data_IF_965685785341
#
_entry.id   IF_965685785341
#
_cell.length_a   1.000
_cell.length_b   1.000
_cell.length_c   1.000
_cell.angle_alpha   90.00
_cell.angle_beta   90.00
_cell.angle_gamma   90.00
#
_symmetry.space_group_name_H-M   'P 1'
#
loop_
_entity.id
_entity.type
_entity.pdbx_description
1 polymer ?
#
# COMPACT_ATOMS: atom_id res chain seq x y z
N UNK A 1 -28.71 -88.64 -4.07
CA UNK A 1 -27.74 -88.36 -4.49
C UNK A 1 -27.84 -87.17 -6.18
N UNK A 2 -27.65 -85.91 -5.41
CA UNK A 2 -27.11 -85.13 -6.67
C UNK A 2 -27.76 -83.44 -5.77
N UNK A 3 -25.97 -83.36 -5.09
CA UNK A 3 -26.38 -81.62 -4.86
C UNK A 3 -26.29 -80.54 -6.20
N UNK A 4 -27.10 -79.49 -5.78
CA UNK A 4 -26.93 -78.27 -6.91
C UNK A 4 -26.31 -77.28 -6.04
N UNK A 5 -25.00 -77.32 -6.92
CA UNK A 5 -24.34 -75.86 -6.12
C UNK A 5 -25.03 -74.69 -7.45
N UNK A 6 -25.15 -73.73 -6.52
CA UNK A 6 -25.52 -72.77 -7.10
C UNK A 6 -24.52 -71.83 -7.52
N UNK A 7 -24.04 -71.70 -8.43
CA UNK A 7 -23.22 -70.80 -8.78
C UNK A 7 -23.41 -69.25 -8.38
N UNK A 8 -22.90 -68.56 -7.54
CA UNK A 8 -23.26 -67.23 -7.56
C UNK A 8 -21.98 -66.47 -8.38
N UNK A 9 -22.95 -65.67 -9.16
CA UNK A 9 -21.76 -65.02 -10.09
C UNK A 9 -21.35 -63.93 -9.30
N UNK A 10 -20.12 -63.60 -8.87
CA UNK A 10 -19.42 -62.62 -8.44
C UNK A 10 -19.47 -61.79 -9.35
N UNK A 11 -19.84 -60.25 -8.89
CA UNK A 11 -19.96 -59.32 -9.92
C UNK A 11 -18.80 -58.71 -8.80
N UNK A 12 -17.63 -58.58 -9.85
CA UNK A 12 -16.56 -57.61 -9.37
C UNK A 12 -16.65 -56.23 -9.86
N UNK A 13 -17.23 -56.00 -8.81
CA UNK A 13 -17.74 -54.29 -8.61
C UNK A 13 -16.12 -53.59 -8.77
N UNK A 14 -15.79 -53.02 -10.06
CA UNK A 14 -14.73 -51.93 -9.71
C UNK A 14 -14.54 -51.15 -8.94
N UNK A 15 -13.89 -50.20 -8.72
CA UNK A 15 -13.52 -49.16 -7.49
C UNK A 15 -14.29 -48.34 -8.58
N UNK A 16 -15.06 -47.63 -7.16
CA UNK A 16 -16.06 -46.75 -7.17
C UNK A 16 -15.39 -45.21 -8.36
N UNK A 17 -15.54 -45.30 -9.47
CA UNK A 17 -15.59 -44.06 -10.13
C UNK A 17 -15.91 -42.81 -9.39
N UNK A 18 -14.81 -42.12 -9.57
CA UNK A 18 -15.23 -40.76 -8.88
C UNK A 18 -16.33 -40.05 -10.02
N UNK A 19 -17.74 -39.94 -9.95
CA UNK A 19 -18.14 -39.41 -10.81
C UNK A 19 -18.13 -37.50 -10.39
N UNK A 20 -17.85 -36.99 -11.03
CA UNK A 20 -17.56 -35.72 -11.00
C UNK A 20 -19.22 -35.03 -10.76
N UNK A 21 -19.29 -34.44 -9.56
CA UNK A 21 -20.62 -33.67 -8.95
C UNK A 21 -21.25 -33.10 -10.11
N UNK A 22 -22.78 -32.36 -10.12
CA UNK A 22 -23.08 -31.43 -10.86
C UNK A 22 -22.50 -30.64 -11.73
N UNK A 23 -21.55 -29.88 -11.21
CA UNK A 23 -20.36 -29.05 -11.46
C UNK A 23 -18.89 -28.96 -12.13
N UNK A 24 -18.76 -30.34 -12.57
CA UNK A 24 -17.19 -30.87 -12.73
C UNK A 24 -16.31 -30.86 -11.91
N UNK A 25 -16.22 -30.06 -11.15
CA UNK A 25 -15.11 -30.56 -10.18
C UNK A 25 -15.59 -31.11 -8.48
N UNK A 26 -14.14 -31.96 -8.03
CA UNK A 26 -14.51 -32.69 -6.49
C UNK A 26 -14.79 -31.92 -5.33
N UNK A 27 -14.96 -32.71 -4.52
CA UNK A 27 -15.23 -31.70 -3.28
C UNK A 27 -14.15 -31.49 -2.00
N UNK A 28 -14.14 -30.39 -1.36
CA UNK A 28 -13.36 -30.56 -0.02
C UNK A 28 -14.01 -30.41 1.31
N UNK A 29 -14.05 -31.48 1.86
CA UNK A 29 -14.73 -31.47 3.29
C UNK A 29 -14.79 -31.63 4.49
N UNK A 30 -13.17 -31.32 4.29
CA UNK A 30 -12.16 -31.77 6.10
C UNK A 30 -12.51 -30.71 6.68
N UNK A 31 -12.65 -30.81 7.92
CA UNK A 31 -12.92 -29.12 9.49
C UNK A 31 -11.64 -28.76 9.59
N UNK A 32 -11.31 -28.23 10.82
CA UNK A 32 -10.08 -28.07 11.04
C UNK A 32 -9.73 -29.19 12.41
N UNK A 33 -10.57 -30.19 12.48
CA UNK A 33 -9.97 -31.62 13.31
C UNK A 33 -9.70 -32.70 12.06
N UNK A 34 -8.14 -32.84 11.89
CA UNK A 34 -8.00 -34.12 11.07
C UNK A 34 -8.96 -35.21 11.55
N UNK A 35 -9.43 -36.22 10.32
CA UNK A 35 -10.07 -37.15 10.01
C UNK A 35 -9.61 -38.18 10.74
N UNK A 36 -9.66 -39.13 11.43
CA UNK A 36 -9.30 -40.21 12.18
C UNK A 36 -8.49 -40.99 11.59
N UNK A 37 -7.23 -41.08 12.08
CA UNK A 37 -5.92 -42.14 11.66
C UNK A 37 -5.24 -41.36 10.59
N UNK A 38 -5.40 -39.96 10.25
CA UNK A 38 -4.37 -38.58 10.21
C UNK A 38 -3.40 -38.43 10.98
N UNK A 39 -2.53 -38.73 11.12
CA UNK A 39 -1.20 -38.17 12.13
C UNK A 39 -0.47 -37.17 11.84
N UNK A 40 0.00 -36.93 12.88
CA UNK A 40 1.17 -35.50 12.49
C UNK A 40 2.39 -36.06 11.29
N UNK A 41 2.43 -34.75 10.88
CA UNK A 41 3.84 -34.98 10.41
C UNK A 41 5.35 -35.17 10.59
N UNK A 42 5.71 -36.48 10.92
CA UNK A 42 7.20 -37.35 11.10
C UNK A 42 8.01 -35.79 11.31
N UNK A 43 7.97 -35.17 12.35
CA UNK A 43 9.10 -34.16 12.73
C UNK A 43 10.74 -34.48 12.51
N UNK A 44 11.81 -34.49 12.27
CA UNK A 44 13.28 -34.61 12.07
C UNK A 44 13.83 -35.16 10.90
N UNK A 45 13.19 -35.39 9.87
CA UNK A 45 14.33 -35.41 8.42
C UNK A 45 14.71 -34.32 7.60
N UNK A 46 16.18 -33.83 8.66
CA UNK A 46 16.36 -32.62 7.55
C UNK A 46 16.59 -32.75 5.95
N UNK A 47 15.91 -31.63 4.98
CA UNK A 47 15.88 -32.17 3.21
C UNK A 47 17.41 -32.68 3.12
N UNK A 48 16.91 -34.16 2.31
CA UNK A 48 17.97 -34.75 2.35
C UNK A 48 18.67 -34.02 0.49
N UNK A 49 19.38 -33.21 0.96
CA UNK A 49 20.44 -32.43 -0.32
C UNK A 49 21.20 -33.74 -0.75
N UNK A 50 20.27 -34.93 -0.64
CA UNK A 50 20.53 -36.15 -1.56
C UNK A 50 19.88 -35.43 -3.70
N UNK A 51 20.63 -35.75 -4.18
CA UNK A 51 20.04 -36.12 -5.96
C UNK A 51 18.49 -36.20 -5.89
N UNK A 52 17.76 -35.56 -6.69
CA UNK A 52 16.52 -36.03 -6.42
C UNK A 52 15.63 -35.42 -5.73
N UNK A 53 15.51 -34.81 -4.61
CA UNK A 53 14.90 -33.63 -3.32
C UNK A 53 14.47 -32.52 -3.82
N UNK A 54 13.54 -31.77 -4.15
CA UNK A 54 13.14 -30.21 -4.29
C UNK A 54 12.00 -30.00 -3.36
N UNK A 55 12.32 -28.89 -2.60
CA UNK A 55 11.23 -27.96 -1.53
C UNK A 55 11.46 -26.67 -1.84
N UNK A 56 10.59 -25.81 -3.03
CA UNK A 56 10.53 -24.57 -2.43
C UNK A 56 9.99 -23.93 -0.96
N UNK A 57 11.50 -22.87 -0.84
CA UNK A 57 11.30 -22.96 0.82
C UNK A 57 10.42 -20.87 0.24
N UNK A 58 9.89 -20.88 1.63
CA UNK A 58 9.44 -19.48 1.94
C UNK A 58 8.03 -19.39 2.14
N UNK A 59 7.36 -20.69 1.42
CA UNK A 59 5.80 -20.95 1.64
C UNK A 59 5.39 -20.91 3.12
N UNK A 60 4.36 -19.89 3.30
CA UNK A 60 4.33 -19.87 5.11
C UNK A 60 3.11 -20.88 4.55
N UNK A 61 3.22 -21.35 6.14
CA UNK A 61 2.37 -23.15 6.80
C UNK A 61 1.37 -22.41 8.07
N UNK A 62 0.09 -21.88 6.82
CA UNK A 62 -1.33 -21.67 7.73
C UNK A 62 -2.26 -22.86 8.22
N UNK A 63 -2.41 -22.33 9.28
CA UNK A 63 -3.34 -23.63 9.94
C UNK A 63 -5.22 -23.53 9.53
N UNK A 64 -5.72 -24.49 9.25
CA UNK A 64 -7.43 -24.40 8.45
C UNK A 64 -7.76 -22.88 9.35
N UNK A 65 -8.38 -22.24 7.86
CA UNK A 65 -9.28 -21.12 8.47
C UNK A 65 -10.53 -21.42 7.89
N UNK A 66 -11.51 -21.63 8.27
CA UNK A 66 -13.35 -21.66 7.44
C UNK A 66 -13.17 -22.80 6.71
N UNK A 67 -12.07 -23.52 6.28
CA UNK A 67 -12.02 -24.48 4.76
C UNK A 67 -10.31 -24.42 4.13
N UNK A 68 -10.17 -25.50 4.18
CA UNK A 68 -9.00 -26.25 3.75
C UNK A 68 -8.39 -25.62 2.36
N UNK A 69 -9.39 -25.51 1.34
CA UNK A 69 -8.91 -24.78 0.09
C UNK A 69 -8.46 -23.34 -0.09
N UNK A 70 -9.84 -22.76 0.69
CA UNK A 70 -9.08 -21.36 0.95
C UNK A 70 -8.13 -21.04 1.55
N UNK A 71 -7.66 -21.96 2.50
CA UNK A 71 -6.21 -22.02 3.91
C UNK A 71 -5.58 -22.65 2.71
N UNK A 72 -5.45 -22.91 1.60
CA UNK A 72 -3.93 -23.98 0.78
C UNK A 72 -4.23 -22.58 -0.25
N UNK A 73 -4.94 -21.82 -0.38
CA UNK A 73 -4.81 -20.79 -1.49
C UNK A 73 -4.20 -19.76 -0.41
N UNK A 74 -4.81 -19.20 0.76
CA UNK A 74 -3.89 -18.70 1.36
C UNK A 74 -2.34 -18.60 1.38
N UNK A 75 -2.06 -19.83 1.84
CA UNK A 75 -0.48 -20.10 1.49
C UNK A 75 0.34 -20.20 0.10
N UNK A 76 -0.81 -20.07 -0.81
CA UNK A 76 -0.14 -20.32 -2.11
C UNK A 76 0.43 -18.71 -2.56
N UNK A 77 -0.85 -17.89 -2.33
CA UNK A 77 -0.45 -16.40 -2.23
C UNK A 77 0.47 -15.77 -1.27
N UNK A 78 0.24 -16.49 -0.01
CA UNK A 78 1.40 -15.93 1.01
C UNK A 78 2.83 -16.43 0.60
N UNK A 79 3.35 -17.35 -0.20
CA UNK A 79 4.80 -17.85 -1.29
C UNK A 79 4.64 -16.63 -2.05
N UNK A 80 4.03 -16.15 -2.97
CA UNK A 80 4.02 -15.34 -4.07
C UNK A 80 4.04 -13.78 -3.66
N UNK A 81 3.69 -13.68 -2.34
CA UNK A 81 3.89 -12.24 -1.54
C UNK A 81 5.31 -12.44 -1.64
N UNK A 82 5.77 -13.29 -0.82
CA UNK A 82 7.31 -13.11 -0.49
C UNK A 82 7.76 -13.42 -1.71
N UNK A 83 7.52 -14.00 -2.76
CA UNK A 83 8.29 -13.79 -4.15
C UNK A 83 8.02 -13.10 -5.12
N UNK A 84 8.06 -11.98 -5.18
CA UNK A 84 8.15 -11.14 -6.97
C UNK A 84 6.66 -10.57 -6.85
N UNK A 85 5.78 -10.49 -5.70
CA UNK A 85 4.15 -9.92 -5.81
C UNK A 85 4.37 -9.30 -3.79
N UNK A 86 5.02 -8.61 -3.73
CA UNK A 86 4.32 -7.92 -2.22
C UNK A 86 3.02 -7.17 -2.66
N UNK A 87 2.57 -7.18 -1.06
CA UNK A 87 1.41 -6.64 -1.08
C UNK A 87 0.10 -7.69 -1.30
N UNK A 88 0.02 -8.85 -1.81
CA UNK A 88 -0.83 -9.70 -2.43
C UNK A 88 -1.94 -9.93 -1.03
N UNK A 89 -1.38 -10.43 0.06
CA UNK A 89 -1.89 -10.18 2.15
C UNK A 89 -1.53 -9.26 2.10
N UNK A 90 -2.71 -8.38 3.21
CA UNK A 90 -2.36 -7.45 4.29
C UNK A 90 -1.06 -7.43 5.16
N UNK A 91 -0.20 -6.87 5.13
CA UNK A 91 0.14 -6.97 6.19
C UNK A 91 1.76 -8.10 5.94
N UNK A 92 1.88 -8.85 7.58
CA UNK A 92 3.22 -9.62 7.31
C UNK A 92 1.98 -11.27 6.69
N UNK A 93 2.99 -12.02 5.66
CA UNK A 93 2.10 -12.95 5.21
C UNK A 93 3.23 -14.29 5.47
N UNK A 94 4.29 -13.78 6.12
CA UNK A 94 5.25 -15.18 6.45
C UNK A 94 4.48 -15.76 7.34
N UNK A 95 3.41 -15.66 8.18
CA UNK A 95 2.85 -15.79 9.47
C UNK A 95 1.65 -15.75 9.49
N UNK A 96 0.55 -16.82 9.89
CA UNK A 96 -0.80 -16.23 9.85
C UNK A 96 -1.29 -15.67 11.01
N UNK A 97 -1.04 -14.25 10.60
CA UNK A 97 -1.62 -13.52 11.26
C UNK A 97 -3.34 -13.03 11.28
N UNK A 98 -3.70 -12.30 12.16
CA UNK A 98 -5.28 -11.73 11.77
C UNK A 98 -5.26 -11.27 10.21
N UNK A 99 -4.40 -10.48 9.37
CA UNK A 99 -4.64 -10.25 8.27
C UNK A 99 -4.35 -11.30 7.34
N UNK A 100 -3.82 -12.37 7.61
CA UNK A 100 -3.77 -13.65 6.95
C UNK A 100 -5.50 -13.91 6.83
N UNK A 101 -5.60 -14.26 8.07
CA UNK A 101 -6.75 -14.64 8.28
C UNK A 101 -8.24 -14.21 7.94
N UNK A 102 -8.18 -13.07 7.50
CA UNK A 102 -9.22 -11.85 6.76
C UNK A 102 -8.84 -12.33 5.57
N UNK A 103 -7.69 -12.28 4.99
CA UNK A 103 -7.62 -12.78 3.51
C UNK A 103 -8.23 -13.89 3.24
N UNK A 104 -8.23 -14.91 3.76
CA UNK A 104 -8.44 -16.73 3.78
C UNK A 104 -9.87 -16.64 4.32
N UNK A 105 -10.50 -16.18 4.93
CA UNK A 105 -11.93 -16.27 5.54
C UNK A 105 -11.91 -15.66 6.32
N UNK A 106 -12.81 -14.07 5.83
CA UNK A 106 -13.11 -12.97 6.53
C UNK A 106 -14.61 -13.08 8.04
N UNK A 107 -13.76 -12.64 8.94
CA UNK A 107 -14.78 -12.62 10.18
C UNK A 107 -15.27 -11.09 10.18
N UNK A 108 -16.58 -10.98 10.60
CA UNK A 108 -17.07 -9.55 11.20
C UNK A 108 -17.88 -9.73 12.16
N UNK A 109 -19.18 -9.31 12.56
CA UNK A 109 -19.75 -8.88 13.53
C UNK A 109 -21.32 -9.22 13.48
N UNK A 110 -22.10 -9.55 14.17
CA UNK A 110 -23.53 -9.46 13.80
C UNK A 110 -23.93 -8.41 13.41
N UNK A 111 -23.01 -6.97 13.27
CA UNK A 111 -23.86 -5.33 12.54
C UNK A 111 -22.77 -5.46 11.40
N UNK A 112 -21.73 -5.97 11.39
CA UNK A 112 -21.21 -5.81 10.09
C UNK A 112 -20.61 -7.29 9.46
N UNK A 113 -21.33 -8.13 9.04
CA UNK A 113 -21.00 -9.43 8.39
C UNK A 113 -19.98 -9.74 7.70
N UNK A 114 -19.17 -10.62 8.06
CA UNK A 114 -18.25 -10.80 6.71
C UNK A 114 -18.70 -12.53 6.16
N UNK A 115 -17.82 -13.00 5.36
CA UNK A 115 -17.45 -14.45 5.18
C UNK A 115 -18.65 -15.80 6.47
N UNK A 116 -17.76 -15.54 7.40
CA UNK A 116 -18.22 -16.62 8.81
C UNK A 116 -19.60 -16.00 8.93
N UNK A 117 -19.81 -14.79 9.22
CA UNK A 117 -21.58 -14.09 9.77
C UNK A 117 -23.05 -14.92 8.50
N UNK A 118 -22.25 -14.37 7.67
CA UNK A 118 -22.73 -14.61 6.33
C UNK A 118 -23.25 -16.28 5.75
N UNK A 119 -21.94 -16.98 5.90
CA UNK A 119 -22.07 -18.60 4.99
C UNK A 119 -21.59 -19.33 6.06
N UNK A 120 -20.72 -18.93 7.41
CA UNK A 120 -20.20 -20.37 7.64
C UNK A 120 -21.33 -20.51 8.63
N UNK A 121 -22.34 -19.63 8.92
CA UNK A 121 -22.94 -19.97 10.06
C UNK A 121 -24.58 -20.91 9.67
N UNK A 122 -25.09 -21.18 10.20
CA UNK A 122 -24.69 -22.17 11.37
C UNK A 122 -23.74 -23.06 10.81
N UNK A 123 -22.58 -23.68 11.51
CA UNK A 123 -22.22 -24.49 11.13
C UNK A 123 -22.80 -25.59 11.05
N UNK A 124 -23.16 -26.32 9.68
CA UNK A 124 -23.05 -27.46 9.78
C UNK A 124 -22.57 -28.88 9.48
N UNK A 125 -21.71 -28.92 10.51
CA UNK A 125 -20.83 -30.10 10.42
C UNK A 125 -21.22 -31.52 10.66
N UNK A 126 -21.83 -32.22 9.47
CA UNK A 126 -22.06 -33.34 9.09
C UNK A 126 -23.43 -33.23 9.32
N UNK A 127 -24.38 -33.69 8.38
CA UNK A 127 -26.23 -33.55 8.28
C UNK A 127 -26.50 -32.94 7.03
N UNK A 128 -27.81 -32.60 7.38
CA UNK A 128 -28.88 -31.68 6.25
C UNK A 128 -27.78 -30.36 6.05
N UNK A 129 -27.49 -29.62 4.71
CA UNK A 129 -26.70 -28.20 4.64
C UNK A 129 -28.10 -27.37 4.87
N UNK A 130 -27.86 -26.43 6.24
CA UNK A 130 -28.78 -26.07 6.75
C UNK A 130 -28.74 -24.52 5.74
N UNK A 131 -29.85 -23.48 5.25
CA UNK A 131 -29.70 -22.25 4.98
C UNK A 131 -29.37 -21.13 5.71
N UNK A 132 -28.55 -20.75 4.86
CA UNK A 132 -27.55 -19.10 4.86
C UNK A 132 -27.44 -18.03 4.27
N UNK A 133 -27.11 -16.73 4.34
CA UNK A 133 -27.47 -16.20 4.01
C UNK A 133 -27.14 -15.86 2.29
N UNK A 134 -26.49 -16.91 1.44
CA UNK A 134 -26.46 -17.15 0.29
C UNK A 134 -27.89 -17.22 -0.32
N UNK A 135 -28.99 -18.00 0.18
CA UNK A 135 -29.83 -18.19 -0.21
C UNK A 135 -31.05 -17.01 -0.14
N UNK A 136 -30.62 -15.62 0.25
CA UNK A 136 -31.09 -14.59 0.83
C UNK A 136 -31.16 -13.57 -0.82
N UNK A 137 -32.14 -12.29 -0.49
CA UNK A 137 -32.25 -11.73 -1.84
C UNK A 137 -30.60 -10.95 -1.76
N UNK A 138 -30.28 -10.38 -3.39
CA UNK A 138 -29.08 -9.61 -3.64
C UNK A 138 -29.03 -8.61 -2.38
N UNK A 139 -28.19 -7.99 -1.78
CA UNK A 139 -28.21 -6.98 -0.69
C UNK A 139 -28.41 -7.02 0.53
N UNK A 140 -28.17 -8.46 1.43
CA UNK A 140 -28.79 -9.01 2.69
C UNK A 140 -27.44 -9.48 2.91
N UNK A 141 -26.27 -9.52 2.18
CA UNK A 141 -24.64 -10.02 2.14
C UNK A 141 -23.86 -9.20 1.64
N UNK A 142 -22.60 -9.40 2.61
CA UNK A 142 -21.11 -8.19 2.12
C UNK A 142 -21.10 -8.95 0.78
N UNK A 143 -19.96 -7.59 0.32
CA UNK A 143 -19.07 -8.06 -1.11
C UNK A 143 -18.04 -9.10 -0.59
N UNK A 144 -18.10 -9.87 -1.63
CA UNK A 144 -16.73 -11.02 -1.74
C UNK A 144 -15.74 -10.27 -1.53
N UNK A 145 -15.09 -10.53 -0.20
CA UNK A 145 -13.55 -9.98 -0.25
C UNK A 145 -12.59 -10.99 0.51
N UNK A 146 -12.84 -11.94 0.52
CA UNK A 146 -11.78 -12.83 0.71
C UNK A 146 -11.84 -13.85 0.18
N UNK A 147 -10.66 -15.25 0.14
CA UNK A 147 -10.73 -16.19 -0.77
C UNK A 147 -12.03 -17.43 -0.92
N UNK A 148 -12.28 -17.19 0.60
CA UNK A 148 -13.52 -17.89 0.86
C UNK A 148 -14.96 -17.40 0.34
N UNK A 149 -15.18 -16.32 0.39
CA UNK A 149 -16.21 -15.55 -0.40
C UNK A 149 -16.14 -15.89 -1.77
N UNK A 150 -15.10 -15.77 -2.62
CA UNK A 150 -14.91 -16.05 -3.62
C UNK A 150 -14.76 -17.61 -4.22
N UNK A 151 -14.19 -18.34 -3.47
CA UNK A 151 -14.65 -20.14 -4.05
C UNK A 151 -16.01 -20.59 -3.54
N UNK A 152 -16.92 -19.65 -2.97
CA UNK A 152 -18.38 -19.69 -2.70
C UNK A 152 -18.04 -21.09 -1.33
N UNK A 153 -17.40 -20.70 -0.66
CA UNK A 153 -16.71 -21.77 0.28
C UNK A 153 -18.01 -21.79 1.47
N UNK A 154 -18.72 -22.61 2.34
CA UNK A 154 -19.96 -22.76 3.10
C UNK A 154 -21.29 -22.20 2.04
N UNK A 155 -21.21 -21.97 1.25
CA UNK A 155 -22.26 -21.29 0.70
C UNK A 155 -23.68 -22.57 0.16
N UNK A 156 -24.77 -22.40 1.55
CA UNK A 156 -25.79 -23.13 1.24
C UNK A 156 -26.30 -23.41 -0.53
N UNK A 157 -26.73 -22.32 -0.95
CA UNK A 157 -27.13 -21.85 -2.15
C UNK A 157 -26.20 -22.71 -3.07
N UNK A 158 -25.17 -23.25 -3.10
CA UNK A 158 -24.65 -24.34 -3.28
C UNK A 158 -24.18 -25.62 -2.91
N UNK A 159 -24.92 -25.67 -1.83
CA UNK A 159 -25.23 -27.38 -1.39
C UNK A 159 -23.52 -27.22 -0.92
N UNK A 160 -23.25 -26.50 -0.31
CA UNK A 160 -21.72 -26.83 0.64
C UNK A 160 -22.09 -26.60 2.38
N UNK A 161 -21.22 -27.46 2.81
CA UNK A 161 -21.28 -27.31 4.44
C UNK A 161 -20.46 -26.20 4.87
N UNK A 162 -20.18 -26.15 6.07
CA UNK A 162 -18.94 -25.25 6.58
C UNK A 162 -17.62 -25.86 6.32
N UNK A 163 -17.23 -25.21 5.80
CA UNK A 163 -15.59 -25.36 4.97
C UNK A 163 -15.85 -26.02 4.02
N UNK A 164 -16.50 -26.53 3.51
CA UNK A 164 -16.80 -27.02 2.16
C UNK A 164 -16.75 -26.10 0.93
N UNK A 165 -15.87 -26.66 -0.30
CA UNK A 165 -15.41 -26.10 -1.56
C UNK A 165 -15.30 -26.95 -2.69
N UNK A 166 -15.73 -26.73 -3.86
CA UNK A 166 -15.43 -27.48 -5.05
C UNK A 166 -13.97 -27.02 -5.24
N UNK A 167 -13.17 -27.94 -5.67
CA UNK A 167 -12.04 -27.76 -6.19
C UNK A 167 -12.14 -26.91 -7.54
N UNK A 168 -12.65 -27.27 -8.59
CA UNK A 168 -12.86 -26.21 -9.53
C UNK A 168 -12.97 -24.21 -9.23
N UNK A 169 -13.66 -24.25 -8.25
CA UNK A 169 -13.59 -22.81 -7.95
C UNK A 169 -12.51 -22.07 -7.13
N UNK A 170 -11.21 -22.60 -7.22
CA UNK A 170 -10.03 -22.05 -6.51
C UNK A 170 -9.33 -21.39 -7.92
N UNK A 171 -9.00 -21.76 -9.16
CA UNK A 171 -8.49 -21.03 -9.92
C UNK A 171 -8.85 -19.55 -9.92
N UNK A 172 -10.52 -19.65 -10.03
CA UNK A 172 -11.22 -18.47 -10.73
C UNK A 172 -11.30 -17.63 -9.14
N UNK A 173 -11.35 -18.63 -8.26
CA UNK A 173 -11.39 -17.52 -6.80
C UNK A 173 -9.74 -16.66 -6.52
N UNK A 174 -9.05 -17.25 -6.70
CA UNK A 174 -7.34 -16.47 -6.68
C UNK A 174 -7.48 -15.68 -8.13
N UNK A 175 -7.74 -15.76 -9.13
CA UNK A 175 -7.78 -14.66 -9.87
C UNK A 175 -8.52 -13.96 -9.86
N UNK A 176 -9.18 -13.81 -8.95
CA UNK A 176 -10.38 -12.74 -8.55
C UNK A 176 -10.13 -12.10 -7.22
N UNK A 177 -9.21 -12.65 -6.71
CA UNK A 177 -8.57 -12.06 -5.55
C UNK A 177 -7.11 -11.47 -5.40
N UNK A 178 -6.76 -12.07 -6.48
CA UNK A 178 -5.32 -11.05 -7.35
C UNK A 178 -5.84 -9.80 -7.96
N UNK A 179 -6.59 -9.94 -8.89
CA UNK A 179 -7.38 -8.74 -9.15
C UNK A 179 -7.71 -7.62 -8.25
N UNK A 180 -8.37 -8.34 -7.20
CA UNK A 180 -8.79 -6.87 -5.93
C UNK A 180 -7.22 -6.63 -5.44
N UNK A 181 -6.73 -7.23 -4.64
CA UNK A 181 -5.34 -7.24 -4.12
C UNK A 181 -4.39 -6.47 -5.04
N UNK A 182 -3.87 -7.22 -6.05
CA UNK A 182 -2.77 -6.71 -6.87
C UNK A 182 -3.24 -6.55 -8.49
N UNK A 183 -4.13 -5.64 -8.60
CA UNK A 183 -4.48 -5.23 -10.05
C UNK A 183 -3.48 -5.10 -11.23
N UNK A 184 -2.37 -5.08 -10.81
CA UNK A 184 -0.87 -5.16 -12.07
C UNK A 184 -0.17 -7.16 -12.05
N UNK A 185 -0.86 -7.40 -11.55
CA UNK A 185 -0.53 -8.90 -11.95
C UNK A 185 -1.68 -9.57 -12.47
N UNK A 186 -1.44 -10.63 -13.68
CA UNK A 186 -2.07 -11.29 -14.30
C UNK A 186 -1.82 -12.75 -13.77
N UNK A 187 -3.22 -13.75 -13.73
CA UNK A 187 -3.28 -14.69 -12.87
C UNK A 187 -3.90 -15.41 -14.15
N UNK A 188 -2.78 -16.92 -14.64
CA UNK A 188 -3.36 -17.83 -15.12
C UNK A 188 -3.55 -19.11 -14.28
N UNK A 189 -4.25 -19.69 -14.76
CA UNK A 189 -4.31 -21.34 -14.23
C UNK A 189 -4.81 -22.14 -14.75
N UNK A 190 -4.30 -23.49 -14.41
CA UNK A 190 -4.60 -24.78 -15.07
C UNK A 190 -5.11 -26.00 -13.89
N UNK A 191 -6.07 -26.43 -13.53
CA UNK A 191 -6.70 -27.77 -12.77
C UNK A 191 -6.61 -28.69 -14.13
N UNK A 192 -5.67 -29.71 -13.02
CA UNK A 192 -5.43 -31.59 -13.71
C UNK A 192 -5.72 -32.27 -12.70
N UNK A 193 -5.91 -33.29 -13.25
CA UNK A 193 -7.05 -34.82 -12.78
C UNK A 193 -5.98 -35.90 -12.94
N UNK A 194 -5.92 -36.93 -11.69
CA UNK A 194 -5.58 -38.24 -12.04
C UNK A 194 -5.61 -39.10 -12.77
N UNK A 195 -7.21 -39.05 -13.42
CA UNK A 195 -7.62 -39.75 -14.08
C UNK A 195 -8.16 -39.40 -15.58
N UNK A 196 -7.79 -38.26 -15.84
CA UNK A 196 -8.30 -37.48 -16.87
C UNK A 196 -7.32 -38.26 -18.04
N UNK A 197 -7.17 -37.91 -19.67
CA UNK A 197 -6.28 -38.71 -20.33
C UNK A 197 -6.26 -37.08 -21.52
N UNK A 198 -4.81 -36.62 -21.58
CA UNK A 198 -4.65 -35.21 -22.13
C UNK A 198 -4.14 -34.10 -21.47
N UNK A 199 -4.46 -32.75 -22.26
CA UNK A 199 -3.71 -31.95 -21.64
C UNK A 199 -3.83 -31.64 -19.98
N UNK A 200 -5.21 -31.74 -19.48
CA UNK A 200 -5.32 -32.44 -18.21
C UNK A 200 -5.01 -33.00 -16.80
N UNK A 201 -4.17 -33.99 -17.81
CA UNK A 201 -3.69 -35.21 -17.18
C UNK A 201 -2.95 -34.38 -15.46
N UNK A 202 -3.00 -35.07 -14.66
CA UNK A 202 -2.00 -34.74 -13.39
C UNK A 202 -0.88 -35.90 -13.65
N UNK A 203 0.61 -35.97 -13.92
CA UNK A 203 1.06 -36.91 -13.92
C UNK A 203 2.08 -36.11 -13.10
N UNK A 204 2.61 -36.73 -11.87
CA UNK A 204 4.47 -36.68 -11.29
C UNK A 204 5.09 -35.60 -11.61
N UNK A 205 5.46 -35.87 -13.00
CA UNK A 205 6.33 -35.19 -14.02
C UNK A 205 5.40 -33.63 -14.06
N UNK A 206 4.24 -33.69 -14.32
CA UNK A 206 3.60 -32.55 -14.19
C UNK A 206 3.77 -31.51 -13.24
N UNK A 207 3.50 -32.26 -11.97
CA UNK A 207 3.81 -31.13 -10.87
C UNK A 207 5.56 -31.28 -10.92
N UNK A 208 6.23 -32.17 -11.04
CA UNK A 208 7.70 -31.70 -10.80
C UNK A 208 8.21 -30.64 -11.76
N UNK A 209 7.79 -30.40 -13.06
CA UNK A 209 8.01 -29.48 -13.70
C UNK A 209 7.39 -27.80 -13.05
N UNK A 210 5.74 -27.97 -12.70
CA UNK A 210 5.24 -26.66 -11.58
C UNK A 210 6.48 -26.54 -10.49
N UNK A 211 7.13 -27.32 -9.40
CA UNK A 211 7.70 -27.15 -8.72
C UNK A 211 9.45 -26.63 -9.09
N UNK A 212 9.76 -27.28 -10.22
CA UNK A 212 10.82 -26.88 -11.12
C UNK A 212 11.13 -25.23 -11.08
N UNK A 213 10.18 -24.96 -11.32
CA UNK A 213 9.47 -23.55 -12.27
C UNK A 213 9.20 -22.88 -11.07
N UNK A 214 9.61 -23.13 -9.63
CA UNK A 214 8.75 -22.16 -8.47
C UNK A 214 7.62 -22.13 -8.48
N UNK A 215 6.88 -23.02 -8.97
CA UNK A 215 5.04 -22.65 -8.66
C UNK A 215 4.88 -23.79 -7.69
N UNK A 216 4.35 -23.23 -6.57
CA UNK A 216 3.82 -24.54 -5.58
C UNK A 216 2.21 -24.57 -6.25
N UNK A 217 1.85 -25.81 -6.07
CA UNK A 217 0.27 -25.96 -6.47
C UNK A 217 -1.08 -26.50 -5.44
N UNK A 218 -2.18 -26.27 -5.64
CA UNK A 218 -2.88 -26.45 -4.41
C UNK A 218 -3.48 -28.11 -5.00
N UNK A 219 -2.96 -29.24 -4.36
CA UNK A 219 -3.45 -30.31 -4.46
C UNK A 219 -4.63 -30.81 -3.95
N UNK A 220 -5.77 -31.73 -4.57
CA UNK A 220 -6.64 -31.95 -3.58
C UNK A 220 -6.71 -33.48 -3.79
N UNK A 221 -6.64 -33.88 -2.21
CA UNK A 221 -5.97 -35.32 -1.63
C UNK A 221 -7.43 -36.14 -0.99
N UNK A 222 -6.97 -37.27 -1.08
CA UNK A 222 -7.86 -38.00 0.24
C UNK A 222 -6.89 -38.74 0.95
N UNK A 223 -7.45 -37.56 2.31
CA UNK A 223 -6.57 -37.33 3.31
C UNK A 223 -6.70 -38.73 4.04
N UNK A 224 -7.76 -39.11 4.47
CA UNK A 224 -7.96 -40.49 5.41
C UNK A 224 -7.69 -41.70 4.56
N UNK A 225 -7.84 -41.73 3.50
CA UNK A 225 -7.39 -43.09 2.19
C UNK A 225 -8.33 -43.53 2.11
N UNK A 226 -9.95 -43.23 2.40
CA UNK A 226 -11.29 -43.95 1.57
C UNK A 226 -11.46 -44.19 0.23
N UNK A 227 -10.51 -43.80 -0.66
CA UNK A 227 -11.52 -43.51 -1.66
C UNK A 227 -11.69 -41.66 -2.49
N UNK A 228 -12.53 -41.12 -1.24
CA UNK A 228 -13.13 -39.74 -1.37
C UNK A 228 -11.85 -38.50 -1.45
N UNK A 229 -11.91 -37.70 -3.00
CA UNK A 229 -10.99 -36.13 -2.23
C UNK A 229 -12.52 -35.65 -0.87
N UNK A 230 -11.22 -35.52 -0.32
CA UNK A 230 -12.18 -34.18 1.11
C UNK A 230 -10.95 -32.92 1.34
N UNK A 231 -9.67 -33.03 1.05
CA UNK A 231 -8.88 -32.26 1.29
C UNK A 231 -7.67 -31.35 0.57
N UNK A 232 -7.97 -30.13 1.10
CA UNK A 232 -6.53 -29.70 -0.17
C UNK A 232 -5.33 -28.56 0.57
N UNK A 233 -4.49 -29.21 0.30
CA UNK A 233 -2.78 -28.85 0.96
C UNK A 233 -2.14 -28.22 -0.49
N UNK A 234 -1.20 -27.33 -0.15
CA UNK A 234 -0.19 -26.87 -1.10
C UNK A 234 0.99 -27.51 -0.59
N UNK A 235 0.69 -27.99 -2.04
CA UNK A 235 2.26 -28.64 -2.90
C UNK A 235 3.43 -28.06 -3.02
N UNK A 236 4.98 -28.12 -2.27
CA UNK A 236 5.68 -27.75 -2.80
C UNK A 236 6.67 -27.85 -2.88
N UNK A 237 7.24 -29.26 -3.16
CA UNK A 237 8.02 -30.28 -3.37
C UNK A 237 7.55 -31.69 -3.88
N UNK A 238 9.00 -32.03 -4.01
CA UNK A 238 8.77 -33.50 -4.43
C UNK A 238 9.88 -34.67 -3.89
N UNK A 239 10.20 -35.67 -4.28
CA UNK A 239 10.99 -36.39 -4.07
C UNK A 239 10.71 -38.13 -4.41
N UNK A 240 11.91 -38.49 -5.11
CA UNK A 240 11.79 -40.17 -5.73
C UNK A 240 12.33 -40.90 -4.14
N UNK A 241 11.60 -42.06 -3.56
CA UNK A 241 12.35 -42.92 -2.78
C UNK A 241 12.23 -44.55 -3.04
N UNK A 242 12.99 -44.80 -3.48
CA UNK A 242 13.09 -46.50 -4.15
C UNK A 242 12.44 -46.51 -4.93
N UNK A 243 11.85 -45.91 -6.32
CA UNK A 243 11.15 -45.78 -7.33
C UNK A 243 9.49 -44.94 -7.18
N UNK A 244 9.26 -44.55 -5.75
CA UNK A 244 8.27 -44.02 -5.26
C UNK A 244 8.31 -42.64 -5.65
N UNK A 245 7.33 -42.20 -6.23
CA UNK A 245 7.09 -40.75 -6.30
C UNK A 245 6.38 -40.14 -5.10
N UNK A 246 7.17 -38.93 -4.84
CA UNK A 246 6.46 -38.54 -3.33
C UNK A 246 6.31 -37.35 -3.38
N UNK A 247 5.13 -36.71 -2.47
CA UNK A 247 5.25 -34.86 -2.77
C UNK A 247 5.21 -34.17 -1.27
N UNK A 248 6.34 -33.18 -1.57
CA UNK A 248 6.00 -32.42 -0.22
C UNK A 248 4.74 -31.27 0.12
N UNK A 249 3.98 -31.32 1.02
CA UNK A 249 3.14 -30.05 1.48
C UNK A 249 3.00 -29.57 2.48
N UNK A 250 2.50 -28.42 2.69
CA UNK A 250 1.78 -27.75 3.62
C UNK A 250 0.48 -27.81 3.70
N UNK A 251 0.16 -28.74 4.91
CA UNK A 251 -1.80 -29.11 5.23
C UNK A 251 -2.03 -28.01 6.23
N UNK A 252 -3.10 -28.40 6.55
CA UNK A 252 -3.87 -27.14 7.10
C UNK A 252 -4.00 -27.60 8.55
N UNK A 253 -3.68 -28.57 8.73
CA UNK A 253 -3.41 -28.62 10.62
C UNK A 253 -2.43 -28.85 11.39
N UNK A 254 -1.10 -28.95 10.45
CA UNK A 254 0.17 -28.34 11.08
C UNK A 254 0.95 -27.88 10.47
N UNK A 255 1.72 -27.12 11.18
CA UNK A 255 3.31 -26.40 10.56
C UNK A 255 4.11 -26.68 9.85
N UNK A 256 4.50 -28.52 9.76
CA UNK A 256 5.48 -28.74 9.40
C UNK A 256 5.20 -29.46 8.19
N UNK A 257 6.04 -29.60 7.37
CA UNK A 257 5.75 -30.38 6.02
C UNK A 257 5.42 -31.82 6.23
N UNK A 258 4.82 -31.86 5.61
CA UNK A 258 3.80 -33.49 5.14
C UNK A 258 4.89 -34.27 4.00
N UNK A 259 5.42 -35.46 4.26
CA UNK A 259 6.01 -36.14 2.87
C UNK A 259 4.92 -37.39 2.61
N UNK A 260 4.19 -37.43 1.31
CA UNK A 260 3.08 -38.15 1.21
C UNK A 260 3.27 -38.88 -0.45
N UNK A 261 2.87 -40.33 -0.73
CA UNK A 261 3.38 -40.77 -1.76
C UNK A 261 2.17 -40.11 -2.76
N UNK A 262 2.28 -39.93 -4.01
CA UNK A 262 1.91 -39.25 -5.05
C UNK A 262 0.84 -39.93 -5.29
N UNK A 263 1.28 -41.24 -5.94
CA UNK A 263 0.29 -41.78 -5.96
C UNK A 263 0.80 -43.68 -6.25
N UNK A 264 0.15 -44.45 -5.65
CA UNK A 264 0.70 -46.10 -5.65
C UNK A 264 -0.55 -46.77 -6.32
N UNK A 265 -0.01 -47.61 -7.43
CA UNK A 265 -0.89 -48.38 -8.03
C UNK A 265 -1.09 -49.54 -7.12
N UNK A 266 -2.20 -50.29 -6.91
CA UNK A 266 -3.20 -51.20 -6.45
C UNK A 266 -3.77 -50.95 -5.06
N UNK A 267 -3.46 -49.88 -4.32
CA UNK A 267 -4.37 -49.14 -2.71
C UNK A 267 -3.99 -47.90 -2.81
N UNK A 268 -5.42 -47.40 -2.39
CA UNK A 268 -5.78 -46.04 -2.10
C UNK A 268 -5.16 -45.49 -0.63
N UNK A 269 -4.27 -44.79 -0.61
CA UNK A 269 -3.34 -44.33 0.26
C UNK A 269 -3.96 -42.97 0.94
N UNK A 270 -3.64 -42.37 2.31
CA UNK A 270 -3.55 -41.52 2.89
C UNK A 270 -2.94 -40.67 1.96
N UNK A 271 -3.51 -39.36 1.59
CA UNK A 271 -2.87 -37.81 1.43
C UNK A 271 -2.68 -38.52 0.01
N UNK A 272 -3.26 -39.40 -0.99
CA UNK A 272 -3.23 -39.71 -2.40
C UNK A 272 -3.79 -38.38 -3.31
N UNK A 273 -3.05 -37.82 -4.14
CA UNK A 273 -3.39 -36.96 -4.84
C UNK A 273 -4.48 -37.17 -5.82
N UNK A 274 -5.77 -36.92 -6.38
CA UNK A 274 -6.57 -36.89 -7.39
C UNK A 274 -6.12 -36.00 -8.15
N UNK A 275 -6.03 -34.83 -7.70
CA UNK A 275 -5.56 -33.35 -8.76
C UNK A 275 -5.66 -32.11 -8.43
N UNK A 276 -5.62 -31.22 -8.61
CA UNK A 276 -4.58 -30.12 -8.33
C UNK A 276 -4.74 -29.02 -9.40
N UNK A 277 -4.45 -28.00 -8.67
CA UNK A 277 -4.78 -26.66 -9.80
C UNK A 277 -3.37 -25.74 -9.85
N UNK A 278 -3.00 -25.40 -10.43
CA UNK A 278 -1.97 -24.77 -10.96
C UNK A 278 -1.98 -23.17 -10.71
N UNK A 279 -1.48 -22.71 -10.18
CA UNK A 279 -1.82 -21.15 -10.71
C UNK A 279 -0.63 -20.17 -10.96
N UNK A 280 -0.27 -19.62 -12.04
CA UNK A 280 1.01 -18.62 -12.68
C UNK A 280 0.16 -17.57 -12.25
N UNK A 281 0.91 -16.61 -11.22
CA UNK A 281 1.12 -14.92 -11.29
C UNK A 281 2.40 -14.50 -12.63
N UNK A 282 1.90 -13.74 -13.40
CA UNK A 282 2.65 -13.04 -14.63
C UNK A 282 2.64 -11.76 -13.05
N UNK A 283 3.33 -11.10 -13.24
CA UNK A 283 3.38 -9.41 -13.68
C UNK A 283 3.05 -8.96 -15.02
N UNK A 284 1.89 -8.48 -14.96
CA UNK A 284 1.26 -7.97 -15.95
C UNK A 284 3.06 -7.07 -16.82
N UNK A 285 3.35 -7.89 -18.03
CA UNK A 285 4.17 -7.41 -18.99
C UNK A 285 3.58 -5.96 -18.58
N UNK A 286 5.31 -4.64 -18.64
CA UNK A 286 4.83 -3.44 -17.45
C UNK A 286 3.36 -2.71 -17.41
N UNK A 287 2.14 -2.59 -16.82
CA UNK A 287 1.56 -1.19 -16.84
C UNK A 287 2.29 -0.90 -16.17
N UNK A 288 3.49 -0.36 -16.98
CA UNK A 288 4.03 0.90 -16.62
C UNK A 288 3.49 2.07 -16.47
N UNK A 289 2.87 2.07 -15.20
CA UNK A 289 2.86 3.20 -14.56
C UNK A 289 3.91 4.38 -15.54
N UNK A 290 3.72 4.92 -16.38
CA UNK A 290 4.44 5.82 -16.61
C UNK A 290 4.08 7.21 -16.73
N UNK A 291 2.96 7.88 -15.67
CA UNK A 291 2.25 8.93 -15.16
C UNK A 291 3.08 8.99 -13.92
N UNK A 292 3.72 10.28 -14.23
CA UNK A 292 5.00 11.06 -12.69
C UNK A 292 3.59 11.36 -11.81
N UNK A 293 3.97 11.18 -10.78
CA UNK A 293 3.02 12.24 -9.73
C UNK A 293 3.51 13.44 -9.73
N UNK A 294 2.24 14.45 -8.88
CA UNK A 294 1.94 15.59 -8.95
C UNK A 294 2.29 16.08 -7.65
N UNK A 295 2.79 16.91 -7.45
CA UNK A 295 3.39 17.52 -6.05
C UNK A 295 2.46 19.35 -5.94
N UNK A 296 2.01 19.61 -4.90
CA UNK A 296 1.35 20.65 -4.44
C UNK A 296 1.84 21.12 -3.55
N UNK A 297 2.59 22.59 -3.35
CA UNK A 297 3.26 22.91 -2.41
C UNK A 297 2.42 23.82 -1.32
N UNK A 298 2.27 24.32 0.39
CA UNK A 298 2.05 25.25 0.84
C UNK A 298 3.18 26.14 1.30
N UNK A 299 2.66 26.83 1.84
CA UNK A 299 3.48 28.16 2.42
C UNK A 299 4.81 28.69 1.45
N UNK A 300 4.31 28.73 0.07
CA UNK A 300 5.32 29.31 -1.06
C UNK A 300 4.86 30.42 -1.56
N UNK A 301 5.49 31.41 -2.24
CA UNK A 301 5.20 32.58 -2.61
C UNK A 301 4.53 33.83 -2.76
N UNK A 302 3.98 33.64 -0.71
CA UNK A 302 3.97 34.88 0.06
C UNK A 302 4.47 35.42 -0.23
N UNK A 303 4.38 36.89 1.09
CA UNK A 303 5.25 38.06 0.76
C UNK A 303 6.23 37.66 1.34
N UNK A 304 7.12 38.89 2.05
CA UNK A 304 7.98 38.85 2.89
C UNK A 304 7.92 38.34 4.07
N UNK A 305 8.76 37.65 4.78
CA UNK A 305 8.83 36.97 6.16
C UNK A 305 9.66 37.70 6.80
N UNK A 306 9.02 37.91 8.01
CA UNK A 306 10.02 38.35 9.20
C UNK A 306 10.89 37.15 10.09
N UNK A 307 10.24 36.16 9.83
CA UNK A 307 10.54 34.74 9.92
C UNK A 307 11.33 33.36 9.29
N UNK A 308 12.03 32.66 9.51
CA UNK A 308 12.26 31.24 8.50
C UNK A 308 10.50 30.64 7.94
N UNK A 309 10.44 30.05 7.03
CA UNK A 309 9.81 29.66 6.43
C UNK A 309 9.20 28.37 6.23
N UNK A 310 8.25 27.70 6.36
CA UNK A 310 8.23 26.25 6.51
C UNK A 310 7.40 26.07 5.38
N UNK A 311 7.74 24.99 4.11
CA UNK A 311 6.98 24.55 3.07
C UNK A 311 6.31 22.90 3.75
N UNK A 312 5.31 23.06 3.15
CA UNK A 312 4.80 21.36 3.05
C UNK A 312 4.53 21.33 1.55
N UNK A 313 5.23 19.88 1.46
CA UNK A 313 4.68 19.48 0.08
C UNK A 313 3.63 18.55 0.44
N UNK A 314 2.56 18.13 -0.66
CA UNK A 314 1.42 17.00 -1.01
C UNK A 314 1.53 16.31 -2.11
N UNK A 315 2.17 15.20 -2.38
CA UNK A 315 2.10 14.61 -4.19
C UNK A 315 0.63 13.57 -3.84
N UNK A 316 0.41 13.47 -5.35
CA UNK A 316 -0.67 12.55 -5.82
C UNK A 316 -0.44 11.81 -6.52
N UNK A 317 -0.23 10.68 -7.05
CA UNK A 317 -0.49 9.62 -8.31
C UNK A 317 -0.88 8.42 -8.19
N UNK A 318 -2.03 8.95 -9.76
CA UNK A 318 -2.78 7.81 -10.01
C UNK A 318 -2.36 6.14 -10.00
N UNK A 319 -1.20 5.96 -10.22
CA UNK A 319 -0.54 4.97 -10.55
C UNK A 319 0.20 3.91 -9.59
N UNK A 320 1.35 3.85 -9.23
CA UNK A 320 1.45 2.68 -8.72
C UNK A 320 1.91 3.69 -7.12
N UNK A 321 1.42 4.77 -6.51
CA UNK A 321 1.44 5.56 -5.62
C UNK A 321 3.21 6.26 -5.29
N UNK A 322 2.98 7.84 -4.42
CA UNK A 322 4.33 8.79 -4.08
C UNK A 322 5.29 7.21 -3.32
N UNK A 323 6.28 7.62 -3.72
CA UNK A 323 7.40 7.19 -2.62
C UNK A 323 8.22 8.03 -2.32
N UNK A 324 8.67 9.21 -2.77
CA UNK A 324 8.89 10.13 -2.19
C UNK A 324 9.35 11.80 -2.69
N UNK A 325 9.43 13.10 -1.89
CA UNK A 325 9.06 13.95 -2.44
C UNK A 325 10.42 14.48 -2.36
N UNK A 326 11.47 15.23 -3.36
CA UNK A 326 12.78 16.17 -3.11
C UNK A 326 12.81 17.32 -3.91
N UNK A 327 13.98 18.24 -3.05
CA UNK A 327 13.96 19.36 -2.81
C UNK A 327 15.14 20.08 -2.58
N UNK A 328 15.33 21.18 -3.35
CA UNK A 328 16.77 22.15 -3.31
C UNK A 328 16.12 23.31 -3.41
N UNK A 329 16.95 24.41 -2.14
CA UNK A 329 17.54 25.75 -2.25
C UNK A 329 18.60 26.22 -2.76
N UNK A 330 18.61 27.46 -3.65
CA UNK A 330 19.08 28.61 -3.89
C UNK A 330 20.16 27.48 -4.58
N UNK A 331 19.87 26.63 -5.70
CA UNK A 331 20.83 25.56 -6.88
C UNK A 331 21.20 24.36 -5.72
N UNK A 332 21.07 24.30 -4.76
CA UNK A 332 21.35 23.16 -4.18
C UNK A 332 20.76 21.54 -5.00
N UNK A 333 21.30 20.78 -5.18
CA UNK A 333 20.90 19.57 -5.51
C UNK A 333 19.42 19.15 -4.91
N UNK A 334 18.42 18.41 -5.65
CA UNK A 334 17.35 17.86 -5.30
C UNK A 334 17.47 16.38 -4.51
N UNK A 335 17.32 16.61 -2.78
CA UNK A 335 17.29 15.89 -2.19
C UNK A 335 15.94 15.30 -1.49
N UNK A 336 16.20 13.74 -0.96
CA UNK A 336 14.78 13.16 -0.47
C UNK A 336 14.37 14.21 1.12
N UNK A 337 13.53 14.38 0.71
CA UNK A 337 12.66 14.57 2.26
C UNK A 337 11.92 13.91 3.14
N UNK A 338 12.58 13.87 4.30
CA UNK A 338 11.34 13.18 5.45
C UNK A 338 9.62 13.13 5.19
N UNK A 339 9.15 11.60 5.43
CA UNK A 339 8.06 11.69 5.39
C UNK A 339 6.96 11.85 4.07
N UNK A 340 5.60 11.54 4.27
CA UNK A 340 4.81 12.20 3.01
C UNK A 340 3.78 12.86 4.03
N UNK A 341 2.84 13.47 3.78
CA UNK A 341 3.51 14.66 3.24
C UNK A 341 4.86 14.98 3.95
N UNK A 342 6.09 16.17 3.39
CA UNK A 342 6.95 16.60 3.19
C UNK A 342 7.04 17.87 3.57
N UNK A 343 8.08 17.98 4.49
CA UNK A 343 8.55 19.30 4.95
C UNK A 343 9.62 20.18 4.84
N UNK A 344 9.91 21.24 4.46
CA UNK A 344 10.88 21.66 4.19
C UNK A 344 11.07 23.19 5.12
N UNK A 345 12.29 23.58 5.69
CA UNK A 345 12.44 24.78 6.37
C UNK A 345 13.49 25.56 6.11
N UNK A 346 12.98 26.87 5.06
CA UNK A 346 14.17 27.56 4.67
C UNK A 346 14.14 28.84 5.11
N UNK A 347 15.68 29.37 5.59
CA UNK A 347 16.09 30.12 6.79
C UNK A 347 17.24 30.95 5.64
N UNK A 348 17.55 32.11 6.16
CA UNK A 348 17.97 33.49 5.49
C UNK A 348 17.47 34.38 5.17
N UNK A 349 18.37 35.32 4.40
CA UNK A 349 17.75 36.90 4.22
C UNK A 349 17.86 36.63 2.57
N UNK A 350 16.76 36.89 1.92
CA UNK A 350 16.68 37.26 0.68
C UNK A 350 15.79 36.56 0.14
N UNK A 351 15.87 36.20 -1.26
CA UNK A 351 15.07 35.44 -2.28
C UNK A 351 15.30 34.77 -2.67
N UNK A 352 14.28 33.30 -1.98
CA UNK A 352 15.18 31.89 -2.29
C UNK A 352 14.60 31.21 -3.46
N UNK A 353 15.04 30.41 -4.03
CA UNK A 353 14.76 29.82 -5.42
C UNK A 353 14.25 28.37 -4.72
N UNK A 354 13.08 27.66 -4.49
CA UNK A 354 13.52 26.16 -4.19
C UNK A 354 12.44 25.24 -5.24
N UNK A 355 13.40 24.54 -5.57
CA UNK A 355 12.85 23.33 -6.51
C UNK A 355 12.63 21.86 -5.96
N UNK A 356 11.24 21.41 -6.97
CA UNK A 356 10.94 20.39 -5.73
C UNK A 356 10.35 19.21 -7.02
N UNK A 357 10.05 18.10 -6.91
CA UNK A 357 9.62 17.19 -7.69
C UNK A 357 9.53 16.00 -6.80
N UNK A 358 8.12 15.16 -6.95
CA UNK A 358 7.92 13.52 -6.86
C UNK A 358 8.36 12.98 -7.34
N UNK A 359 8.50 11.24 -6.98
CA UNK A 359 9.10 10.35 -7.53
C UNK A 359 8.11 8.86 -7.41
N UNK A 360 7.58 8.42 -8.15
CA UNK A 360 6.51 6.97 -8.08
C UNK A 360 7.83 6.26 -7.52
N UNK A 361 6.77 5.07 -7.00
CA UNK A 361 7.46 3.76 -6.53
C UNK A 361 7.41 3.46 -7.99
N UNK A 362 7.52 2.27 -9.09
CA UNK A 362 8.33 2.50 -10.31
C UNK A 362 9.23 3.65 -10.84
N UNK A 363 9.44 4.69 -10.14
CA UNK A 363 10.72 5.49 -10.25
C UNK A 363 10.57 6.54 -11.69
N UNK A 364 9.12 6.60 -11.86
CA UNK A 364 8.43 8.10 -12.63
C UNK A 364 9.22 9.27 -12.28
N UNK A 365 9.98 10.35 -12.42
CA UNK A 365 9.88 11.75 -11.96
C UNK A 365 9.15 12.67 -12.54
N UNK A 366 8.35 13.54 -11.81
CA UNK A 366 7.80 15.12 -12.01
C UNK A 366 9.04 15.85 -12.63
N UNK A 367 8.78 16.36 -13.48
CA UNK A 367 8.98 17.70 -13.92
C UNK A 367 9.23 18.87 -12.81
N UNK A 368 10.59 18.92 -12.66
CA UNK A 368 10.95 19.99 -11.50
C UNK A 368 9.85 21.21 -11.72
N UNK A 369 9.48 21.34 -10.73
CA UNK A 369 9.04 22.86 -10.10
C UNK A 369 9.69 23.39 -9.49
N UNK A 370 9.23 24.86 -9.39
CA UNK A 370 10.04 25.95 -8.58
C UNK A 370 9.05 26.36 -8.11
N UNK A 371 9.35 27.27 -6.82
CA UNK A 371 8.56 28.10 -6.35
C UNK A 371 9.54 29.25 -5.61
N UNK A 372 9.12 30.40 -4.83
CA UNK A 372 9.91 31.38 -3.88
C UNK A 372 9.16 31.54 -2.99
N UNK A 373 10.29 31.62 -1.94
CA UNK A 373 9.80 31.95 -0.32
C UNK A 373 11.10 33.79 -0.48
N UNK A 374 10.55 34.66 0.21
CA UNK A 374 11.08 35.52 0.63
C UNK A 374 11.35 36.32 2.24
N UNK A 375 12.48 35.94 2.25
CA UNK A 375 12.98 36.40 3.94
C UNK A 375 13.80 37.75 4.25
N UNK A 376 13.39 38.54 5.11
CA UNK A 376 13.61 39.71 5.50
C UNK A 376 13.44 39.91 7.13
N UNK A 377 14.41 39.55 7.52
CA UNK A 377 14.67 39.57 9.49
C UNK A 377 15.09 40.47 9.74
N UNK A 378 15.12 41.77 9.17
CA UNK A 378 16.33 42.88 9.60
C UNK A 378 15.47 43.94 9.13
N UNK A 379 15.98 45.00 9.94
CA UNK A 379 14.67 46.59 10.03
C UNK A 379 15.45 47.50 9.23
N UNK A 380 14.59 48.33 8.16
CA UNK A 380 15.47 49.27 7.44
C UNK A 380 16.23 50.31 7.79
N UNK A 381 17.51 50.90 7.39
CA UNK A 381 18.20 51.41 7.69
C UNK A 381 17.61 52.98 6.89
N UNK A 382 17.35 54.04 8.16
CA UNK A 382 16.80 55.32 7.59
C UNK A 382 17.65 56.70 7.67
N UNK A 383 17.48 57.18 7.03
CA UNK A 383 19.03 58.47 6.37
C UNK A 383 17.74 59.60 6.14
N UNK A 384 17.62 60.73 6.88
CA UNK A 384 17.31 62.16 6.47
C UNK A 384 18.55 63.00 5.77
N UNK A 385 17.99 64.26 5.07
CA UNK A 385 19.15 65.01 4.71
C UNK A 385 18.46 65.98 5.26
N UNK A 386 19.73 67.24 5.79
CA UNK A 386 19.67 68.36 6.13
C UNK A 386 18.81 69.67 5.23
N UNK A 387 17.58 70.17 5.71
CA UNK A 387 17.00 71.39 4.95
C UNK A 387 16.70 72.54 5.26
N UNK A 388 17.04 73.94 4.92
CA UNK A 388 16.58 74.98 5.30
C UNK A 388 15.31 75.36 4.34
N UNK A 389 14.57 76.14 5.09
CA UNK A 389 13.23 77.18 4.02
C UNK A 389 13.08 78.00 4.97
N UNK A 390 12.36 78.73 4.50
CA UNK A 390 11.63 80.08 4.88
C UNK A 390 10.32 79.61 5.96
N UNK A 391 10.06 80.39 6.82
CA UNK A 391 8.31 80.03 7.40
C UNK A 391 7.51 80.47 6.12
N UNK A 392 6.85 79.25 6.27
CA UNK A 392 5.65 79.43 4.88
C UNK A 392 5.85 78.64 4.06
N UNK A 393 7.07 78.36 3.36
CA UNK A 393 7.70 78.45 2.32
C UNK A 393 7.68 76.51 2.14
N UNK A 394 7.93 76.34 0.82
CA UNK A 394 7.58 74.84 0.18
C UNK A 394 8.83 74.74 0.00
N UNK A 395 9.25 73.14 0.46
CA UNK A 395 10.77 72.75 0.72
C UNK A 395 10.56 71.06 0.49
N UNK A 396 10.70 70.28 -0.45
CA UNK A 396 11.47 68.75 -0.70
C UNK A 396 12.10 68.51 0.57
N UNK A 397 11.93 67.48 1.44
CA UNK A 397 12.72 66.91 2.46
C UNK A 397 12.91 65.49 1.91
N UNK A 398 14.45 65.58 1.76
CA UNK A 398 15.02 64.24 1.22
C UNK A 398 15.83 64.03 2.31
N UNK A 399 15.11 61.99 1.69
CA UNK A 399 15.97 61.16 2.74
C UNK A 399 15.74 59.99 1.71
N UNK A 400 16.37 59.12 2.74
CA UNK A 400 16.51 57.52 1.82
C UNK A 400 16.18 56.40 2.84
N UNK A 401 15.88 55.34 2.53
CA UNK A 401 15.96 54.36 3.55
C UNK A 401 16.15 53.14 2.52
N UNK A 402 17.12 52.54 2.98
CA UNK A 402 17.61 51.37 2.60
C UNK A 402 17.21 49.89 3.37
N UNK A 403 17.16 49.27 3.04
CA UNK A 403 16.76 47.67 3.35
C UNK A 403 16.50 46.48 1.99
N UNK A 404 16.18 45.63 2.52
CA UNK A 404 16.67 44.48 2.09
C UNK A 404 15.25 44.15 1.31
N UNK A 405 13.73 44.60 1.24
CA UNK A 405 12.42 44.72 0.79
C UNK A 405 12.73 46.04 0.19
N UNK A 406 11.75 45.46 -1.66
CA UNK A 406 11.85 46.63 -2.40
C UNK A 406 10.92 48.06 -2.28
N UNK A 407 10.19 47.91 -0.79
CA UNK A 407 9.20 49.18 -0.54
C UNK A 407 9.24 49.30 1.25
N UNK A 408 9.14 50.57 1.42
CA UNK A 408 8.91 50.18 3.25
C UNK A 408 7.62 51.52 3.22
N UNK A 409 6.87 51.22 4.28
CA UNK A 409 6.20 52.22 4.96
C UNK A 409 6.49 53.18 5.29
N UNK A 410 7.02 54.45 4.85
CA UNK A 410 7.45 55.87 5.63
C UNK A 410 6.64 56.63 6.16
N UNK A 411 7.09 57.33 7.22
CA UNK A 411 6.42 58.19 7.94
C UNK A 411 7.48 59.47 8.69
N UNK A 412 7.33 60.91 8.06
CA UNK A 412 9.00 61.90 8.90
C UNK A 412 7.91 62.11 10.19
N UNK A 413 9.00 63.08 10.89
CA UNK A 413 8.58 63.52 12.51
C UNK A 413 9.74 64.57 12.57
N UNK A 414 9.32 65.99 12.65
CA UNK A 414 9.86 66.90 12.78
C UNK A 414 9.51 66.88 14.26
N UNK A 415 10.61 66.89 14.96
CA UNK A 415 11.28 67.24 16.82
C UNK A 415 11.66 68.86 16.95
N UNK A 416 11.59 69.54 17.93
CA UNK A 416 12.13 69.96 18.66
C UNK A 416 13.68 69.52 18.91
N UNK A 417 14.61 70.65 19.55
CA UNK A 417 15.90 70.11 20.10
C UNK A 417 15.80 69.12 21.70
N UNK A 418 15.11 70.11 22.20
CA UNK A 418 14.22 69.10 23.13
C UNK A 418 13.74 67.46 23.13
N UNK A 419 12.98 67.18 21.71
CA UNK A 419 12.69 66.15 21.04
C UNK A 419 10.94 66.31 21.18
N UNK A 420 10.19 67.33 21.15
CA UNK A 420 8.79 67.43 20.96
C UNK A 420 8.61 67.12 20.03
N UNK A 421 7.65 66.52 19.67
CA UNK A 421 7.16 66.56 18.23
C UNK A 421 6.13 67.73 17.54
N UNK A 422 6.41 67.63 16.72
CA UNK A 422 6.11 68.79 16.17
C UNK A 422 5.18 69.25 15.03
N UNK A 423 5.46 67.98 13.62
CA UNK A 423 4.89 67.90 12.66
C UNK A 423 4.84 66.52 12.40
N UNK A 424 4.15 65.61 11.27
CA UNK A 424 4.15 64.62 10.83
C UNK A 424 3.99 64.04 9.44
N UNK A 425 4.78 63.55 8.70
CA UNK A 425 4.04 63.72 7.45
C UNK A 425 4.35 62.01 7.27
N UNK A 426 2.96 61.51 6.04
CA UNK A 426 2.91 60.09 5.87
C UNK A 426 2.93 59.72 4.49
N UNK A 427 4.54 59.44 3.66
CA UNK A 427 4.32 59.49 2.05
C UNK A 427 3.38 58.15 2.11
N UNK A 428 3.85 56.76 3.06
CA UNK A 428 3.48 55.53 2.92
C UNK A 428 4.21 54.94 2.37
N UNK A 429 3.97 53.76 1.40
CA UNK A 429 4.68 52.77 0.88
C UNK A 429 5.81 53.76 -0.14
N UNK A 430 7.52 53.37 -0.14
CA UNK A 430 8.13 54.25 -0.63
C UNK A 430 9.27 53.35 -1.13
N UNK A 431 9.72 53.23 -2.72
CA UNK A 431 11.29 52.23 -2.86
C UNK A 431 12.22 52.78 -2.05
N UNK A 432 12.66 51.74 -1.56
CA UNK A 432 14.21 51.82 -1.24
C UNK A 432 15.14 51.65 -1.87
N UNK A 433 16.17 51.60 -0.97
CA UNK A 433 17.57 51.35 -1.73
C UNK A 433 17.91 53.19 -2.81
N UNK A 434 16.59 54.02 -3.22
CA UNK A 434 16.76 55.42 -3.95
C UNK A 434 16.63 56.02 -3.06
N UNK A 435 17.27 57.12 -3.29
CA UNK A 435 16.76 58.93 -2.41
C UNK A 435 15.55 59.12 -3.09
N UNK A 436 14.59 59.66 -1.61
CA UNK A 436 13.18 59.97 -1.76
C UNK A 436 12.94 61.08 -1.17
N UNK A 437 11.73 61.82 -1.86
CA UNK A 437 11.02 63.47 -1.69
C UNK A 437 9.90 63.32 -1.06
N UNK A 438 9.86 64.35 0.04
CA UNK A 438 8.74 64.60 0.69
C UNK A 438 8.30 65.90 0.50
N UNK A 439 8.00 66.65 -0.42
CA UNK A 439 7.08 67.59 -0.10
C UNK A 439 6.33 68.39 0.82
N UNK A 440 6.46 69.69 1.23
CA UNK A 440 6.21 69.78 2.52
C UNK A 440 5.94 71.48 2.88
N UNK A 441 5.30 72.18 3.62
CA UNK A 441 4.86 73.59 3.78
C UNK A 441 5.27 73.96 5.20
N UNK A 442 6.39 74.88 4.88
CA UNK A 442 6.76 74.48 6.32
C UNK A 442 6.54 75.68 7.40
N UNK A 443 5.07 75.54 8.14
CA UNK A 443 4.14 75.94 8.80
C UNK A 443 4.52 75.98 10.24
N UNK A 444 5.36 75.37 10.78
CA UNK A 444 5.85 75.81 12.16
C UNK A 444 6.69 77.27 12.37
N UNK A 445 6.58 77.83 13.73
CA UNK A 445 7.41 78.75 14.01
C UNK A 445 8.65 79.02 13.33
N UNK A 446 9.40 79.93 13.30
CA UNK A 446 10.96 80.35 13.28
C UNK A 446 11.69 79.44 14.54
N UNK A 447 13.07 78.47 13.75
CA UNK A 447 13.75 77.44 14.68
C UNK A 447 14.25 76.70 14.13
N UNK A 448 15.35 75.93 14.70
CA UNK A 448 15.90 74.76 14.50
C UNK A 448 15.22 73.27 15.17
N UNK A 449 14.93 72.56 14.44
CA UNK A 449 14.49 71.35 14.44
C UNK A 449 15.40 70.23 13.83
N UNK A 450 14.79 68.84 14.38
CA UNK A 450 15.11 67.46 14.06
C UNK A 450 14.35 67.03 13.46
N UNK A 451 14.40 66.21 12.24
CA UNK A 451 13.95 65.85 10.80
C UNK A 451 13.97 64.16 11.00
N UNK A 452 13.46 62.93 11.72
CA UNK A 452 13.60 61.72 11.69
C UNK A 452 12.82 60.95 10.65
N UNK A 453 13.00 59.46 10.35
CA UNK A 453 12.92 58.94 8.87
C UNK A 453 12.27 57.95 9.93
N UNK A 454 10.90 57.16 10.31
CA UNK A 454 10.62 56.27 10.43
C UNK A 454 10.24 55.16 9.17
N UNK A 455 10.47 54.32 9.34
CA UNK A 455 10.16 53.13 8.51
C UNK A 455 9.48 51.74 8.85
N UNK A 456 8.88 50.97 8.33
CA UNK A 456 8.35 49.50 8.37
C UNK A 456 8.42 48.77 7.10
N UNK A 457 8.88 47.99 6.43
CA UNK A 457 9.30 46.97 5.52
C UNK A 457 8.38 46.04 4.75
N UNK A 458 8.51 45.44 4.23
CA UNK A 458 7.35 44.90 3.03
C UNK A 458 7.02 43.06 4.52
N UNK A 459 7.84 43.03 5.37
CA UNK A 459 8.31 41.66 6.34
C UNK A 459 7.33 42.04 7.74
N UNK A 460 7.41 43.53 8.11
CA UNK A 460 7.11 44.38 8.75
C UNK A 460 8.03 44.84 9.87
N UNK A 461 9.06 44.08 9.77
CA UNK A 461 10.13 45.25 10.70
C UNK A 461 10.55 46.46 10.47
N UNK A 462 10.27 47.29 11.37
CA UNK A 462 10.69 48.48 12.07
C UNK A 462 12.31 48.62 11.90
N UNK A 463 12.37 49.80 11.43
CA UNK A 463 13.83 50.48 11.51
C UNK A 463 14.44 50.13 12.24
N UNK A 464 15.89 49.44 11.64
CA UNK A 464 17.07 49.09 13.07
C UNK A 464 18.02 50.34 13.33
N UNK A 465 18.13 50.89 12.44
CA UNK A 465 18.84 52.31 12.52
C UNK A 465 18.30 53.50 11.70
N UNK A 466 18.74 54.70 12.76
CA UNK A 466 18.36 55.70 12.40
C UNK A 466 18.90 57.15 12.63
N UNK A 467 18.97 57.77 11.45
CA UNK A 467 19.91 59.14 11.08
C UNK A 467 19.16 60.36 11.17
N UNK A 468 18.80 60.82 11.98
CA UNK A 468 17.95 61.93 12.02
C UNK A 468 18.74 63.34 11.30
N UNK A 469 18.03 64.79 11.03
CA UNK A 469 18.67 65.58 10.15
C UNK A 469 18.70 66.93 10.61
N UNK A 470 19.48 67.73 10.79
CA UNK A 470 19.03 69.52 11.08
C UNK A 470 17.93 70.40 10.12
N UNK A 471 16.74 70.38 10.25
CA UNK A 471 15.80 71.28 9.58
C UNK A 471 15.52 72.57 9.75
N UNK A 472 16.12 73.76 9.44
CA UNK A 472 15.84 75.34 10.10
C UNK A 472 14.84 76.22 9.19
N UNK A 473 14.02 76.79 10.13
CA UNK A 473 13.22 77.21 9.71
C UNK A 473 13.44 79.06 9.44
N UNK A 474 13.56 79.58 8.41
CA UNK A 474 14.30 81.04 8.84
C UNK A 474 13.14 81.96 8.41
#
# INVERSE_FOLDING_TARGET
MLFAVVAIACVLSGPAQAHPGPRGGALTTTGPVPPPGVLPPVLGRAAATGVGEVVLGGAPAYLWRDGCAPTSAGMLLGYYDAHGFPDLIPGDASTQTPAVDQAIASHGTGAEPRHYEDYALPKDNGGSIQPDRSQHPDGARHADDCLADLMGTSRSALGLAYGWSYTDALGPAVRAYVASTCPSASVAFADYFIYYSGPRELTFAVFQAEIDAGRPMVLCVDSDGDGAIDHAVLGIGYRETAGYPEYACLDTWYRSVRWAPFQVEGDVQRFEVFGGTAITLAADGPSADVSAPVTTVHGADGPWSATPVTLTFSAVDEGSGVDRIEAGVDGAELAPLSGLPATLRVCGQGVHRVRYRAVDKRGNEEAVRTCTVRIDAEGPVTRARAARVRKGGRVHLRYRVDDLTPKASVRLVVRTPSGRRCAVLRPGWRRTGVPQLAPWRASLRRGVYRLWVYAVDEAGNRQAAMRSARLVIR
#
